data_IF_906770187054
#
_entry.id   IF_906770187054
#
_cell.length_a   1.000
_cell.length_b   1.000
_cell.length_c   1.000
_cell.angle_alpha   90.00
_cell.angle_beta   90.00
_cell.angle_gamma   90.00
#
_symmetry.space_group_name_H-M   'P 1'
#
loop_
_entity.id
_entity.type
_entity.pdbx_description
1 polymer ?
#
# COMPACT_ATOMS: atom_id res chain seq x y z
N UNK A 1 -9.02 -12.85 9.72
CA UNK A 1 -7.78 -13.61 9.89
C UNK A 1 -6.22 -13.12 9.88
N UNK A 2 -6.05 -12.35 11.09
CA UNK A 2 -4.66 -11.57 11.11
C UNK A 2 -3.55 -12.62 10.96
N UNK A 3 -3.00 -11.91 10.17
CA UNK A 3 -1.89 -12.98 9.67
C UNK A 3 -0.44 -12.77 10.66
N UNK A 4 -0.15 -13.51 11.42
CA UNK A 4 1.38 -12.60 11.57
C UNK A 4 2.17 -12.66 10.98
N UNK A 5 3.02 -11.46 11.16
CA UNK A 5 3.81 -11.01 10.32
C UNK A 5 5.25 -10.99 10.85
N UNK A 6 6.57 -11.64 10.07
CA UNK A 6 7.51 -11.69 10.89
C UNK A 6 8.11 -9.86 11.27
N UNK A 7 8.83 -9.72 12.39
CA UNK A 7 9.47 -8.65 12.62
C UNK A 7 10.10 -8.08 11.65
N UNK A 8 11.20 -8.59 10.71
CA UNK A 8 11.87 -7.90 9.76
C UNK A 8 10.93 -7.43 8.23
N UNK A 9 9.70 -8.41 7.83
CA UNK A 9 8.70 -7.92 7.40
C UNK A 9 8.06 -6.88 7.78
N UNK A 10 7.82 -7.16 9.07
CA UNK A 10 7.21 -5.30 9.30
C UNK A 10 7.40 -4.46 9.42
N UNK A 11 8.74 -4.23 10.04
CA UNK A 11 9.81 -3.16 9.82
C UNK A 11 10.04 -3.01 8.31
N UNK A 12 9.93 -3.64 7.26
CA UNK A 12 10.27 -3.11 5.72
C UNK A 12 8.88 -2.47 5.17
N UNK A 13 7.67 -3.05 6.12
CA UNK A 13 6.57 -2.59 5.43
C UNK A 13 7.01 -0.54 5.87
N UNK A 14 6.50 -0.72 6.90
CA UNK A 14 7.21 0.38 7.87
C UNK A 14 7.56 1.51 7.20
N UNK A 15 8.71 1.20 6.96
CA UNK A 15 10.09 2.27 6.40
C UNK A 15 9.65 1.92 5.06
N UNK A 16 8.39 1.33 4.00
CA UNK A 16 7.98 1.87 2.91
C UNK A 16 7.31 2.49 2.72
N UNK A 17 5.96 2.17 3.95
CA UNK A 17 4.78 3.14 3.96
C UNK A 17 5.08 4.68 4.37
N UNK A 18 6.78 4.78 5.06
CA UNK A 18 7.29 6.05 5.81
C UNK A 18 7.22 7.04 4.59
N UNK A 19 7.90 6.66 3.60
CA UNK A 19 8.68 7.18 2.44
C UNK A 19 6.64 7.60 1.64
N UNK A 20 5.81 7.29 1.69
CA UNK A 20 4.98 7.75 1.19
C UNK A 20 4.03 9.12 1.36
N UNK A 21 4.60 9.62 2.31
CA UNK A 21 4.70 10.71 3.23
C UNK A 21 5.63 11.70 2.10
N UNK A 22 6.75 11.43 1.39
CA UNK A 22 7.45 12.30 0.82
C UNK A 22 6.96 12.65 -0.81
N UNK A 23 6.41 11.61 -1.24
CA UNK A 23 5.67 11.03 -2.25
C UNK A 23 4.80 10.20 -2.42
N UNK A 24 3.57 10.19 -2.53
CA UNK A 24 2.62 9.16 -2.44
C UNK A 24 2.43 8.54 -3.92
N UNK A 25 2.62 9.27 -4.82
CA UNK A 25 2.18 8.46 -6.44
C UNK A 25 3.17 8.23 -7.48
N UNK A 26 4.72 9.01 -6.81
CA UNK A 26 6.01 8.74 -7.98
C UNK A 26 6.97 7.49 -7.34
N UNK A 27 6.71 6.59 -6.52
CA UNK A 27 7.81 6.08 -5.09
C UNK A 27 7.98 5.08 -6.44
N UNK A 28 9.05 3.79 -6.11
CA UNK A 28 9.45 2.89 -6.40
C UNK A 28 8.48 1.54 -6.47
N UNK A 29 7.46 1.06 -7.01
CA UNK A 29 6.80 -0.04 -6.63
C UNK A 29 5.32 0.36 -6.46
N UNK A 30 4.93 1.79 -6.69
CA UNK A 30 3.64 2.47 -6.94
C UNK A 30 2.93 2.64 -8.01
N UNK A 31 1.88 2.13 -8.11
CA UNK A 31 0.95 1.71 -9.47
C UNK A 31 -0.09 2.10 -9.40
N UNK A 32 -1.28 3.25 -10.29
CA UNK A 32 -2.57 3.37 -10.08
C UNK A 32 -2.87 1.97 -10.16
N UNK A 33 -4.48 1.90 -9.78
CA UNK A 33 -4.61 1.24 -10.11
C UNK A 33 -6.25 1.13 -10.79
N UNK A 34 -6.34 0.29 -11.55
CA UNK A 34 -7.82 0.71 -12.65
C UNK A 34 -8.88 -0.22 -12.33
N UNK A 35 -9.79 0.11 -13.66
CA UNK A 35 -11.45 -0.94 -13.00
C UNK A 35 -11.63 -0.61 -11.80
N UNK A 36 -12.41 -1.55 -11.26
CA UNK A 36 -12.96 -1.37 -10.33
C UNK A 36 -12.69 -0.77 -8.72
N UNK A 37 -11.10 -0.90 -9.19
CA UNK A 37 -10.42 -0.09 -8.53
C UNK A 37 -9.55 1.24 -8.75
N UNK A 38 -10.13 1.89 -9.51
CA UNK A 38 -9.54 3.16 -10.03
C UNK A 38 -10.11 3.82 -9.01
N UNK A 39 -8.74 5.30 -8.58
CA UNK A 39 -8.55 6.16 -7.71
C UNK A 39 -7.63 5.54 -6.35
N UNK A 40 -6.97 4.24 -6.94
CA UNK A 40 -6.45 3.93 -5.48
C UNK A 40 -5.16 3.79 -6.19
N UNK A 41 -4.18 3.47 -5.25
CA UNK A 41 -2.64 3.41 -5.39
C UNK A 41 -2.47 2.00 -4.95
N UNK A 42 -1.49 1.34 -5.53
CA UNK A 42 -0.47 0.36 -5.02
C UNK A 42 0.65 -0.04 -4.67
N UNK A 43 1.00 0.04 -3.19
CA UNK A 43 2.88 -0.03 -3.53
C UNK A 43 3.25 -1.17 -2.67
N UNK A 44 3.97 -1.54 -3.59
CA UNK A 44 5.11 -3.08 -3.84
C UNK A 44 6.22 -3.33 -2.95
N UNK A 45 5.92 -4.07 -1.71
CA UNK A 45 7.02 -3.98 -0.55
C UNK A 45 7.65 -5.98 -0.36
N UNK A 46 8.25 -6.07 -1.17
CA UNK A 46 8.85 -7.34 -1.36
C UNK A 46 7.87 -8.31 -1.83
N UNK A 47 7.48 -9.41 -1.47
CA UNK A 47 6.24 -10.45 -1.64
C UNK A 47 5.06 -9.57 -0.52
N UNK A 48 4.85 -8.63 -0.23
CA UNK A 48 3.49 -7.86 0.10
C UNK A 48 3.32 -6.63 -0.75
N UNK A 49 2.06 -6.38 -0.69
CA UNK A 49 1.23 -4.72 -1.30
C UNK A 49 0.76 -3.97 -0.34
N UNK A 50 0.72 -2.95 -0.29
CA UNK A 50 0.18 -2.08 0.14
C UNK A 50 -1.14 -1.38 -0.67
N UNK A 51 -2.58 -1.52 -0.60
CA UNK A 51 -3.52 -1.05 -1.56
C UNK A 51 -3.49 0.85 -0.68
N UNK A 52 -3.74 1.64 -0.81
CA UNK A 52 -4.12 3.10 -0.65
C UNK A 52 -4.57 4.30 -0.92
N UNK A 53 -5.20 5.28 -0.79
CA UNK A 53 -5.65 6.30 -1.12
C UNK A 53 -5.00 7.62 -0.92
N UNK A 54 -4.57 8.23 -1.65
CA UNK A 54 -4.30 9.84 -1.02
C UNK A 54 -5.47 10.87 -1.19
N UNK A 55 -5.94 11.29 -0.11
CA UNK A 55 -6.75 12.37 -0.12
C UNK A 55 -6.26 13.73 0.32
N UNK A 56 -6.29 13.99 -1.49
CA UNK A 56 -5.96 15.26 -2.03
C UNK A 56 -6.06 17.06 -0.84
N UNK A 57 -6.82 17.19 -0.49
CA UNK A 57 -7.72 18.31 0.54
C UNK A 57 -6.76 18.08 1.84
N UNK A 58 -6.68 17.06 2.44
CA UNK A 58 -6.11 17.06 3.34
C UNK A 58 -4.58 16.63 3.96
N UNK A 59 -4.06 16.26 2.79
CA UNK A 59 -2.56 15.56 2.27
C UNK A 59 -2.24 14.06 2.91
N UNK A 60 -3.82 13.54 3.34
CA UNK A 60 -3.70 12.52 3.88
C UNK A 60 -3.21 10.92 3.15
N UNK A 61 -2.53 10.16 3.23
CA UNK A 61 -2.93 8.52 2.94
C UNK A 61 -3.12 7.47 3.50
N UNK A 62 -4.21 7.21 3.55
CA UNK A 62 -4.82 6.13 3.93
C UNK A 62 -4.84 4.85 2.96
N UNK A 63 -3.75 4.41 4.17
CA UNK A 63 -3.81 2.72 4.22
C UNK A 63 -5.10 1.17 3.75
N UNK A 64 -5.45 1.18 3.28
CA UNK A 64 -7.22 0.75 3.48
C UNK A 64 -6.21 -1.02 3.73
N UNK A 65 -5.53 -1.42 2.80
CA UNK A 65 -4.92 -3.09 3.27
C UNK A 65 -3.40 -3.29 3.45
N UNK A 66 -2.92 -4.37 3.51
CA UNK A 66 -1.75 -4.52 3.23
C UNK A 66 -1.98 -5.87 3.35
N UNK A 67 -1.25 -6.70 2.35
CA UNK A 67 -1.43 -7.92 2.51
C UNK A 67 -0.48 -8.28 1.10
N UNK A 68 -0.37 -10.16 1.35
CA UNK A 68 0.58 -11.07 1.06
C UNK A 68 0.26 -10.81 -0.94
N UNK A 69 0.93 -10.73 -2.09
CA UNK A 69 0.82 -10.90 -3.36
C UNK A 69 -0.51 -12.02 -3.70
N UNK A 70 -1.50 -11.19 -4.35
CA UNK A 70 -2.20 -12.04 -5.25
C UNK A 70 -3.83 -11.65 -4.66
N UNK A 71 -4.03 -11.58 -2.64
CA UNK A 71 -5.10 -12.01 -2.40
C UNK A 71 -5.22 -10.31 -1.85
N UNK A 72 -4.89 -9.53 -2.61
CA UNK A 72 -5.20 -8.25 -1.36
C UNK A 72 -6.06 -7.12 -2.32
N UNK A 73 -6.35 -7.59 -3.54
CA UNK A 73 -7.53 -6.87 -4.43
C UNK A 73 -9.12 -7.61 -4.23
N UNK A 74 -9.29 -8.37 -3.85
CA UNK A 74 -10.55 -8.86 -3.40
C UNK A 74 -10.74 -8.66 -1.77
N UNK A 75 -10.13 -7.92 -1.01
CA UNK A 75 -10.89 -7.24 0.15
C UNK A 75 -10.04 -5.87 0.71
N UNK A 76 -10.38 -5.00 -0.62
CA UNK A 76 -10.47 -3.54 -1.08
C UNK A 76 -11.73 -3.34 -1.38
#
# INVERSE_FOLDING_TARGET
MFIQIDKKTTTRILDKIELLKADPYLLPGVKQLTGKLEGLYRLRIGNYRAVYEVNEKGHIVIVLVIGPRGDIYNKV
#
